data_IF_403636081586
#
_entry.id   IF_403636081586
#
_cell.length_a   1.000
_cell.length_b   1.000
_cell.length_c   1.000
_cell.angle_alpha   90.00
_cell.angle_beta   90.00
_cell.angle_gamma   90.00
#
_symmetry.space_group_name_H-M   'P 1'
#
loop_
_entity.id
_entity.type
_entity.pdbx_description
1 polymer ?
#
# COMPACT_ATOMS: atom_id res chain seq x y z
N UNK A 1 10.68 10.84 -14.44
CA UNK A 1 11.02 9.65 -13.50
C UNK A 1 9.94 8.79 -13.28
N UNK A 2 8.73 7.33 -13.66
CA UNK A 2 7.83 7.13 -13.17
C UNK A 2 7.87 6.36 -12.04
N UNK A 3 7.21 6.57 -10.71
CA UNK A 3 6.89 6.39 -9.75
C UNK A 3 5.63 4.43 -9.74
N UNK A 4 6.91 3.77 -9.18
CA UNK A 4 5.37 2.48 -9.23
C UNK A 4 4.20 2.86 -7.78
N UNK A 5 2.75 2.86 -7.79
CA UNK A 5 2.34 2.73 -7.11
C UNK A 5 1.20 1.19 -6.47
N UNK A 6 1.15 0.89 -5.81
CA UNK A 6 0.58 -0.26 -4.67
C UNK A 6 -0.88 -0.03 -4.74
N UNK A 7 -1.59 -0.46 -5.40
CA UNK A 7 -3.28 -0.61 -5.76
C UNK A 7 -3.87 -1.68 -4.55
N UNK A 8 -4.85 -1.51 -4.14
CA UNK A 8 -5.35 -2.40 -3.03
C UNK A 8 -6.95 -2.06 -3.59
N UNK A 9 -7.69 -3.02 -3.59
CA UNK A 9 -9.28 -2.90 -3.31
C UNK A 9 -9.46 -4.04 -2.31
N UNK A 10 -10.45 -3.29 -1.22
CA UNK A 10 -11.08 -3.48 -0.17
C UNK A 10 -12.22 -2.90 -0.26
N UNK A 11 -13.01 -4.49 0.54
CA UNK A 11 -14.60 -3.65 0.88
C UNK A 11 -15.11 -2.79 -0.51
N UNK A 12 -14.98 -3.09 -1.70
CA UNK A 12 -15.34 -2.33 -2.67
C UNK A 12 -14.58 -0.97 -3.09
N UNK A 13 -13.56 -0.59 -2.19
CA UNK A 13 -13.07 0.50 -1.91
C UNK A 13 -11.44 0.42 -2.99
N UNK A 14 -11.12 1.35 -3.67
CA UNK A 14 -9.73 1.58 -4.28
C UNK A 14 -9.07 2.27 -3.12
N UNK A 15 -7.55 2.04 -2.85
CA UNK A 15 -6.50 2.31 -1.85
C UNK A 15 -5.66 2.10 -2.71
N UNK A 16 -4.83 4.09 -2.70
CA UNK A 16 -3.63 3.70 -2.85
C UNK A 16 -2.63 3.11 -1.68
N UNK A 17 -1.45 2.85 -2.09
CA UNK A 17 -0.73 2.44 -0.93
C UNK A 17 0.74 2.21 -2.06
N UNK A 18 1.93 3.38 -0.59
CA UNK A 18 3.52 2.58 -1.46
C UNK A 18 4.35 1.40 -1.63
N UNK A 19 4.33 1.46 -2.98
CA UNK A 19 4.83 -0.05 -3.92
C UNK A 19 6.41 -0.70 -3.24
N UNK A 20 6.42 -0.03 -2.03
CA UNK A 20 7.66 -0.43 -1.28
C UNK A 20 7.45 -0.56 0.32
N UNK A 21 7.35 -1.52 1.24
CA UNK A 21 7.12 -1.51 2.49
C UNK A 21 8.74 0.01 3.23
N UNK A 22 8.20 0.64 4.12
CA UNK A 22 9.66 1.24 4.36
C UNK A 22 10.36 1.17 5.22
N UNK A 23 9.95 -0.04 5.88
CA UNK A 23 10.80 -0.92 6.65
C UNK A 23 11.62 -1.45 5.86
N UNK A 24 12.07 -2.24 4.88
CA UNK A 24 13.11 -3.20 4.28
C UNK A 24 12.17 -3.61 3.04
N UNK A 25 12.01 -2.18 2.16
CA UNK A 25 11.63 -2.26 0.69
C UNK A 25 10.63 -3.71 0.17
N UNK A 26 9.71 -4.41 0.91
CA UNK A 26 9.03 -5.02 0.38
C UNK A 26 8.22 -4.41 -0.21
N UNK A 27 7.78 -5.46 -1.54
CA UNK A 27 7.00 -5.20 -2.65
C UNK A 27 5.34 -5.43 -1.66
N UNK A 28 4.74 -4.05 -1.22
CA UNK A 28 3.22 -3.90 -0.63
C UNK A 28 2.23 -4.75 -1.58
N UNK A 29 2.66 -4.89 -3.08
CA UNK A 29 1.44 -6.10 -3.79
C UNK A 29 1.28 -7.27 -3.55
N UNK A 30 2.80 -7.70 -2.65
CA UNK A 30 2.90 -8.91 -2.28
C UNK A 30 2.35 -9.67 -1.58
N UNK A 31 1.56 -8.80 -1.00
CA UNK A 31 1.32 -8.93 0.71
C UNK A 31 0.01 -9.30 0.69
N UNK A 32 -1.22 -8.98 1.92
CA UNK A 32 -2.64 -9.54 1.76
C UNK A 32 -2.74 -8.34 2.72
N UNK A 33 -4.18 -7.96 2.59
CA UNK A 33 -5.06 -7.44 2.99
C UNK A 33 -5.63 -8.32 4.79
N UNK A 34 -5.52 -7.86 6.06
CA UNK A 34 -6.20 -8.46 6.99
C UNK A 34 -7.72 -8.10 7.13
N UNK A 35 -8.15 -8.72 8.46
CA UNK A 35 -9.61 -8.66 8.71
C UNK A 35 -9.93 -6.96 9.22
N UNK A 36 -8.92 -6.13 9.19
CA UNK A 36 -9.30 -4.78 10.03
C UNK A 36 -8.59 -3.88 8.96
N UNK A 37 -8.39 -4.30 7.80
CA UNK A 37 -8.50 -3.57 7.07
C UNK A 37 -6.68 -2.70 6.40
N UNK A 38 -5.99 -3.80 7.24
CA UNK A 38 -4.43 -3.16 7.30
C UNK A 38 -3.83 -3.87 5.70
N UNK A 39 -3.30 -3.29 5.30
CA UNK A 39 -2.33 -3.92 4.23
C UNK A 39 -1.18 -4.36 5.08
N UNK A 40 -0.32 -5.69 4.86
CA UNK A 40 0.40 -6.49 5.61
C UNK A 40 1.38 -6.44 4.70
N UNK A 41 2.41 -6.66 5.11
CA UNK A 41 3.86 -6.76 4.00
C UNK A 41 4.34 -8.13 4.07
N UNK A 42 4.71 -8.49 3.06
CA UNK A 42 4.92 -10.18 2.96
C UNK A 42 6.55 -10.52 3.61
N UNK A 43 7.37 -9.89 3.76
CA UNK A 43 8.55 -9.97 4.51
C UNK A 43 8.45 -10.42 5.90
N UNK A 44 7.74 -9.34 6.88
CA UNK A 44 8.09 -9.15 7.78
C UNK A 44 6.70 -9.12 8.51
N UNK A 45 5.67 -8.89 7.92
CA UNK A 45 4.41 -8.91 8.34
C UNK A 45 4.20 -7.25 9.06
N UNK A 46 4.79 -6.69 8.76
CA UNK A 46 4.72 -4.83 9.40
C UNK A 46 3.12 -4.75 8.50
N UNK A 47 2.37 -3.80 9.68
CA UNK A 47 0.70 -3.57 8.98
C UNK A 47 0.47 -2.15 9.30
N UNK A 48 0.18 -1.71 7.97
CA UNK A 48 -0.23 -0.33 7.68
C UNK A 48 -1.90 -0.44 7.44
N UNK A 49 -2.28 0.76 8.11
CA UNK A 49 -4.12 0.94 8.22
C UNK A 49 -4.05 1.48 6.47
N UNK A 50 -4.87 0.92 5.58
CA UNK A 50 -5.10 1.45 4.09
C UNK A 50 -5.97 3.15 3.84
N UNK A 51 -6.82 3.18 5.51
CA UNK A 51 -7.23 4.76 5.23
C UNK A 51 -6.51 5.42 5.41
N UNK A 52 -5.36 5.35 6.51
CA UNK A 52 -4.61 6.43 6.65
C UNK A 52 -3.28 6.36 6.30
N UNK A 53 -2.82 5.34 5.02
CA UNK A 53 -1.60 5.08 4.12
C UNK A 53 -1.57 6.17 3.41
N UNK A 54 -0.93 7.53 4.00
CA UNK A 54 -1.38 8.86 3.28
C UNK A 54 0.31 8.33 1.74
N UNK A 55 -0.01 9.18 0.86
CA UNK A 55 0.49 8.91 -0.19
C UNK A 55 1.28 9.99 -0.26
N UNK A 56 2.42 10.10 0.16
CA UNK A 56 3.05 11.57 -0.12
C UNK A 56 3.43 12.03 -1.32
N UNK A 57 2.74 12.57 -2.17
CA UNK A 57 2.24 12.93 -3.06
C UNK A 57 1.81 12.20 -4.67
N UNK A 58 1.57 11.55 -4.77
CA UNK A 58 1.05 11.19 -6.00
C UNK A 58 0.30 12.26 -7.27
N UNK A 59 1.24 13.37 -7.59
CA UNK A 59 0.72 14.63 -8.65
C UNK A 59 0.09 13.56 -10.15
N UNK A 60 -1.62 13.02 -9.86
CA UNK A 60 -1.97 13.09 -10.83
C UNK A 60 -2.22 13.98 -12.03
N UNK A 61 -1.23 13.62 -12.97
CA UNK A 61 -1.33 15.21 -14.12
C UNK A 61 -2.14 14.05 -15.20
N UNK A 62 -3.29 14.94 -15.58
CA UNK A 62 -3.86 14.33 -16.85
C UNK A 62 -2.85 14.53 -17.55
#
# INVERSE_FOLDING_TARGET
>A
MWQKICIALHNGELHACAAKCPHASGKMAEGHIDSLGNIVCPLHRYKFNLKMVEIQAAKVIF
#
